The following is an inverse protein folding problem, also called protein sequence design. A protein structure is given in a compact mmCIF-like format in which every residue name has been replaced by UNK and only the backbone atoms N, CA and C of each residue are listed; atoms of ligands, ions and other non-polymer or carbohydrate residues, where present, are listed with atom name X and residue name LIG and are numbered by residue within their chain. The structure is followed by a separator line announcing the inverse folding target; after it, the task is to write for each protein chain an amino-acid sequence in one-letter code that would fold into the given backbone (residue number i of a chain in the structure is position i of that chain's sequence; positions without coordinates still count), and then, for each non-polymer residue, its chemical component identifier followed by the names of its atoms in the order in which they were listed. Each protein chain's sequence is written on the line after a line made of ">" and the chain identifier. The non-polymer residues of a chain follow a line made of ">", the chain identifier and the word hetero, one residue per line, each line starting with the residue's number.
data_IF_857625877084
#
_entry.id   IF_857625877084
#
_cell.length_a   1.000
_cell.length_b   1.000
_cell.length_c   1.000
_cell.angle_alpha   90.00
_cell.angle_beta   90.00
_cell.angle_gamma   90.00
#
_symmetry.space_group_name_H-M   'P 1'
#
loop_
_entity.id
_entity.type
_entity.pdbx_description
1 polymer ?
#
# COMPACT_ATOMS: atom_id res chain seq x y z
N UNK A 1 -16.49 8.52 -0.29
CA UNK A 1 -15.31 9.65 -0.01
C UNK A 1 -14.45 8.08 0.85
N UNK A 2 -12.84 7.40 0.41
CA UNK A 2 -12.00 7.18 1.15
C UNK A 2 -11.13 7.53 2.24
N UNK A 3 -11.32 7.52 3.07
CA UNK A 3 -10.71 7.67 4.55
C UNK A 3 -9.28 7.18 4.88
N UNK A 4 -8.18 8.28 4.47
CA UNK A 4 -6.94 8.09 4.91
C UNK A 4 -6.84 7.77 6.43
N UNK A 5 -6.54 6.54 7.04
CA UNK A 5 -5.95 6.56 8.29
C UNK A 5 -4.84 6.99 8.94
N UNK A 6 -4.48 6.83 9.73
CA UNK A 6 -3.15 6.98 10.46
C UNK A 6 -1.90 6.49 9.30
N UNK A 7 -1.16 7.48 8.98
CA UNK A 7 0.16 7.26 7.70
C UNK A 7 0.99 6.40 8.61
N UNK A 8 1.66 5.44 7.94
CA UNK A 8 3.20 4.79 8.45
C UNK A 8 4.25 5.10 8.04
N UNK A 9 5.58 5.30 8.32
CA UNK A 9 6.66 6.20 7.24
C UNK A 9 7.44 4.72 7.75
N UNK A 10 7.93 4.23 6.69
CA UNK A 10 9.13 3.49 6.49
C UNK A 10 10.32 3.11 5.87
N UNK A 11 11.32 3.20 6.02
CA UNK A 11 12.23 4.18 5.22
C UNK A 11 12.04 5.47 4.22
N UNK A 12 12.33 4.97 2.95
CA UNK A 12 11.52 6.01 1.62
C UNK A 12 10.18 5.92 1.65
N UNK A 13 9.51 5.11 2.35
CA UNK A 13 8.11 4.96 2.01
C UNK A 13 7.27 5.79 3.08
N UNK A 14 6.04 5.97 2.52
CA UNK A 14 5.12 6.71 3.37
C UNK A 14 3.59 5.38 2.82
N UNK A 15 3.10 4.78 3.77
CA UNK A 15 2.44 3.82 3.54
C UNK A 15 0.79 4.70 4.12
N UNK A 16 -0.13 4.33 3.61
CA UNK A 16 -1.40 5.89 3.65
C UNK A 16 -2.50 4.13 3.35
N UNK A 17 -3.05 3.60 4.66
CA UNK A 17 -4.28 2.84 4.48
C UNK A 17 -5.48 3.81 4.05
N UNK A 18 -5.95 3.46 3.41
CA UNK A 18 -7.06 4.15 2.60
C UNK A 18 -8.26 3.13 2.61
N UNK A 19 -10.05 3.42 3.51
CA UNK A 19 -10.66 3.00 4.21
C UNK A 19 -11.82 3.35 3.45
N UNK A 20 -13.12 2.45 2.26
CA UNK A 20 -14.27 2.91 2.10
C UNK A 20 -15.26 2.33 2.61
N UNK A 21 -16.28 2.86 3.31
CA UNK A 21 -17.72 2.32 3.35
C UNK A 21 -18.45 1.64 2.24
N UNK A 22 -18.66 1.09 1.74
CA UNK A 22 -19.65 0.18 0.77
C UNK A 22 -21.55 0.35 0.90
N UNK A 23 -22.01 0.57 -0.01
CA UNK A 23 -23.70 0.34 -0.03
C UNK A 23 -24.01 -0.35 1.15
N UNK A 24 -23.68 -1.37 0.93
CA UNK A 24 -23.44 -2.69 1.37
C UNK A 24 -23.63 -3.00 3.50
N UNK A 25 -22.72 -2.02 3.86
CA UNK A 25 -22.23 -1.69 5.17
C UNK A 25 -21.01 -2.50 5.35
N UNK A 26 -20.45 -3.18 4.14
CA UNK A 26 -18.97 -4.03 4.39
C UNK A 26 -17.95 -2.70 4.07
N UNK A 27 -16.93 -2.58 4.56
CA UNK A 27 -15.47 -1.68 4.41
C UNK A 27 -14.55 -2.15 3.35
N UNK A 28 -14.43 -1.91 2.12
CA UNK A 28 -13.59 -1.96 1.16
C UNK A 28 -11.96 -1.32 1.87
N UNK A 29 -11.29 -1.90 1.62
CA UNK A 29 -9.23 -1.94 1.99
C UNK A 29 -8.96 -1.27 1.06
N UNK A 30 -7.79 -0.24 1.14
CA UNK A 30 -6.87 -0.04 -0.10
C UNK A 30 -5.62 0.76 0.72
N UNK A 31 -4.67 0.83 0.22
CA UNK A 31 -3.39 1.03 0.13
C UNK A 31 -2.40 2.49 -0.03
N UNK A 32 -2.37 3.40 -0.28
CA UNK A 32 -1.25 4.28 -1.00
C UNK A 32 -0.07 3.66 -0.40
N UNK A 33 1.47 3.56 -1.60
CA UNK A 33 2.63 3.50 -1.24
C UNK A 33 3.33 4.50 -2.11
N UNK A 34 3.44 5.04 -1.04
CA UNK A 34 4.55 6.77 -1.79
C UNK A 34 6.15 6.27 -1.93
N UNK A 35 6.67 6.38 -2.53
CA UNK A 35 8.23 5.84 -2.49
C UNK A 35 8.91 7.92 -3.34
N UNK A 36 9.64 8.51 -2.39
CA UNK A 36 10.64 9.26 -2.87
C UNK A 36 11.64 9.49 -2.04
N UNK A 37 13.03 9.78 -2.71
CA UNK A 37 13.91 10.82 -1.90
C UNK A 37 14.45 11.63 -2.64
N UNK A 38 14.31 13.40 -3.31
CA UNK A 38 14.05 13.93 -4.46
C UNK A 38 13.35 14.06 -4.97
N UNK A 39 13.53 14.28 -7.10
CA UNK A 39 12.01 14.71 -7.56
C UNK A 39 11.71 13.59 -8.20
N UNK A 40 11.65 12.36 -7.91
CA UNK A 40 11.05 11.20 -7.91
C UNK A 40 9.52 10.71 -6.90
N UNK A 41 8.77 11.11 -7.09
CA UNK A 41 7.62 10.61 -6.18
C UNK A 41 6.80 9.71 -6.99
N UNK A 42 6.74 8.40 -6.84
CA UNK A 42 5.71 7.42 -7.27
C UNK A 42 4.51 7.18 -6.17
N UNK A 43 3.51 7.07 -6.23
CA UNK A 43 2.53 6.85 -5.73
C UNK A 43 2.23 5.29 -6.37
N UNK A 44 1.58 4.36 -5.61
CA UNK A 44 1.12 3.26 -5.63
C UNK A 44 0.19 2.48 -4.78
N UNK A 45 -1.05 2.47 -5.66
CA UNK A 45 -2.21 2.26 -4.58
C UNK A 45 -2.48 1.04 -5.08
N UNK A 46 -2.45 0.11 -4.30
CA UNK A 46 -3.06 -1.51 -3.72
C UNK A 46 -5.02 -1.29 -3.50
N UNK A 47 -5.54 -1.76 -4.56
CA UNK A 47 -7.05 -2.51 -4.31
C UNK A 47 -6.82 -3.63 -4.01
N UNK A 48 -7.46 -3.88 -2.03
CA UNK A 48 -7.25 -5.24 -1.85
C UNK A 48 -8.94 -5.82 -1.91
N UNK A 49 -8.57 -7.19 -2.33
CA UNK A 49 -9.90 -7.68 -2.75
C UNK A 49 -10.97 -8.32 -1.20
N UNK A 50 -10.05 -8.45 -0.17
CA UNK A 50 -10.71 -8.68 1.31
C UNK A 50 -11.90 -7.71 1.82
N UNK A 51 -13.07 -7.84 1.96
CA UNK A 51 -14.23 -6.61 2.39
C UNK A 51 -14.24 -7.29 3.96
N UNK A 52 -14.27 -5.86 5.11
CA UNK A 52 -14.41 -6.14 6.46
C UNK A 52 -15.86 -5.22 6.97
N UNK A 53 -15.97 -6.26 8.44
CA UNK A 53 -17.18 -5.38 8.95
C UNK A 53 -17.03 -4.82 9.81
N UNK A 54 -15.48 -4.47 10.20
CA UNK A 54 -15.02 -3.32 10.90
C UNK A 54 -14.17 -2.59 10.39
N UNK A 55 -14.25 -1.12 10.36
CA UNK A 55 -13.42 -0.38 10.23
C UNK A 55 -11.70 -0.46 10.41
N UNK A 56 -11.97 -0.78 11.60
CA UNK A 56 -10.72 -0.86 12.43
C UNK A 56 -9.98 -1.82 12.13
N UNK A 57 -10.66 -3.56 11.47
CA UNK A 57 -9.96 -4.32 10.72
C UNK A 57 -9.59 -3.98 9.03
N UNK A 58 -10.38 -3.31 8.48
CA UNK A 58 -10.04 -2.89 7.10
C UNK A 58 -8.72 -1.90 7.29
N UNK A 59 -8.24 -1.14 8.39
CA UNK A 59 -7.31 0.27 8.54
C UNK A 59 -6.32 -1.64 9.08
N UNK A 60 -5.97 -1.79 9.88
CA UNK A 60 -4.93 -2.83 10.08
C UNK A 60 -4.70 -3.70 9.12
N UNK A 61 -5.35 -4.28 8.13
CA UNK A 61 -5.52 -5.03 7.23
C UNK A 61 -4.66 -4.46 6.04
N UNK A 62 -5.17 -3.06 5.64
CA UNK A 62 -4.30 -2.43 4.61
C UNK A 62 -2.66 -2.00 4.94
N UNK A 63 -2.86 -1.53 6.62
CA UNK A 63 -1.45 -1.57 6.88
C UNK A 63 -0.30 -2.96 6.58
N UNK A 64 -1.02 -4.11 7.35
CA UNK A 64 -0.09 -5.05 7.18
C UNK A 64 0.01 -4.89 5.08
N UNK A 65 -0.78 -5.36 4.91
CA UNK A 65 -0.72 -5.56 2.86
C UNK A 65 0.53 -4.58 2.65
N UNK A 66 0.01 -3.05 3.26
CA UNK A 66 1.68 -2.25 2.68
C UNK A 66 2.81 -2.50 2.89
N UNK A 67 2.72 -3.35 4.45
CA UNK A 67 4.14 -3.21 5.10
C UNK A 67 4.93 -4.53 4.52
N UNK A 68 3.89 -5.47 4.01
CA UNK A 68 4.52 -7.03 3.09
C UNK A 68 4.72 -6.12 1.47
N UNK A 69 4.39 -5.34 1.27
CA UNK A 69 4.35 -4.83 -0.35
C UNK A 69 5.97 -4.58 -0.21
N UNK A 70 6.15 -3.41 0.68
CA UNK A 70 7.64 -3.01 0.64
C UNK A 70 8.45 -3.91 1.04
N UNK A 71 8.41 -5.20 1.79
CA UNK A 71 9.38 -5.91 2.11
C UNK A 71 9.05 -7.35 0.63
N UNK A 72 8.52 -7.50 -0.11
CA UNK A 72 8.29 -7.95 -1.65
C UNK A 72 9.07 -7.49 -2.60
N UNK A 73 9.23 -6.26 -2.67
CA UNK A 73 9.66 -5.38 -3.51
C UNK A 73 10.85 -6.59 -4.36
N UNK A 74 10.61 -6.77 -5.49
CA UNK A 74 11.51 -7.48 -6.58
C UNK A 74 12.82 -6.28 -6.47
N UNK A 75 14.32 -6.88 -6.15
CA UNK A 75 15.28 -6.38 -6.43
C UNK A 75 15.45 -6.54 -8.35
N UNK A 76 14.92 -5.52 -8.85
CA UNK A 76 15.45 -5.85 -10.20
C UNK A 76 17.05 -5.41 -10.25
N UNK A 77 17.75 -6.69 -9.64
CA UNK A 77 19.03 -6.74 -10.61
C UNK A 77 19.27 -6.32 -11.96
N UNK A 78 19.48 -5.67 -12.77
CA UNK A 78 20.17 -5.36 -13.73
C UNK A 78 20.65 -6.43 -14.13
N UNK A 79 19.63 -7.49 -15.25
CA UNK A 79 20.80 -8.25 -16.02
C UNK A 79 21.30 -7.51 -16.90
N UNK A 80 22.86 -7.29 -16.75
CA UNK A 80 24.07 -6.62 -16.99
C UNK A 80 24.87 -8.04 -18.22
N UNK A 81 24.62 -8.26 -18.84
CA UNK A 81 25.76 -9.08 -19.82
C UNK A 81 26.21 -10.21 -19.60
N UNK A 82 25.01 -11.51 -20.52
CA UNK A 82 26.46 -12.33 -21.45
C UNK A 82 26.32 -12.18 -22.54
N UNK A 83 27.41 -11.36 -22.78
CA UNK A 83 27.95 -11.36 -23.94
C UNK A 83 29.58 -12.22 -23.94
N UNK A 84 29.71 -13.49 -24.26
CA UNK A 84 30.42 -14.23 -24.57
C UNK A 84 29.71 -15.42 -25.92
#
# INVERSE_FOLDING_TARGET
>A
MNEASHNITAGKYLISPLVKLLENGWYAASVSIRSGTGSGTHDRVLRLTRLFRSKLAAVQYATAEGLQWIGQRPSLVSTGALAL
#
